data_IF_508912378668
#
_entry.id   IF_508912378668
#
_cell.length_a   1.000
_cell.length_b   1.000
_cell.length_c   1.000
_cell.angle_alpha   90.00
_cell.angle_beta   90.00
_cell.angle_gamma   90.00
#
_symmetry.space_group_name_H-M   'P 1'
#
loop_
_entity.id
_entity.type
_entity.pdbx_description
1 polymer ?
#
# COMPACT_ATOMS: atom_id res chain seq x y z
N UNK A 1 -0.36 9.14 -17.91
CA UNK A 1 0.19 7.73 -17.25
C UNK A 1 0.15 5.96 -18.39
N UNK A 2 1.02 5.96 -19.16
CA UNK A 2 0.34 4.39 -20.12
C UNK A 2 -0.13 3.43 -19.17
N UNK A 3 0.39 3.26 -17.96
CA UNK A 3 -0.58 2.19 -16.95
C UNK A 3 -1.86 2.37 -16.92
N UNK A 4 -2.91 3.38 -16.48
CA UNK A 4 -4.27 3.55 -16.18
C UNK A 4 -5.06 3.46 -17.35
N UNK A 5 -4.41 3.28 -18.66
CA UNK A 5 -5.28 2.75 -19.79
C UNK A 5 -4.87 1.28 -20.05
N UNK A 6 -3.58 0.91 -19.89
CA UNK A 6 -3.35 -0.85 -20.09
C UNK A 6 -3.97 -1.41 -19.51
N UNK A 7 -4.36 -1.00 -17.69
CA UNK A 7 -4.96 -2.21 -16.56
C UNK A 7 -6.65 -2.57 -17.07
N UNK A 8 -7.11 -1.64 -18.32
CA UNK A 8 -8.26 -1.77 -18.64
C UNK A 8 -8.59 -3.30 -19.19
N UNK A 9 -7.76 -3.41 -19.61
CA UNK A 9 -7.69 -4.53 -21.05
C UNK A 9 -6.92 -5.76 -20.58
N UNK A 10 -6.24 -5.84 -19.74
CA UNK A 10 -5.12 -7.14 -19.71
C UNK A 10 -6.42 -8.14 -18.83
N UNK A 11 -6.29 -9.08 -19.22
CA UNK A 11 -6.81 -10.39 -18.59
C UNK A 11 -6.72 -10.30 -17.19
N UNK A 12 -7.31 -10.59 -16.07
CA UNK A 12 -6.69 -10.38 -14.74
C UNK A 12 -5.94 -11.49 -14.43
N UNK A 13 -5.54 -12.96 -14.83
CA UNK A 13 -4.10 -13.35 -14.65
C UNK A 13 -2.82 -12.70 -15.07
N UNK A 14 -2.99 -11.72 -15.89
CA UNK A 14 -2.03 -10.97 -16.27
C UNK A 14 -1.83 -9.68 -15.73
N UNK A 15 -3.11 -9.35 -15.31
CA UNK A 15 -3.61 -8.20 -14.68
C UNK A 15 -1.77 -8.54 -12.87
N UNK A 16 -2.40 -9.72 -12.49
CA UNK A 16 -2.08 -10.01 -11.00
C UNK A 16 -0.39 -10.52 -11.50
N UNK A 17 -0.32 -10.83 -12.71
CA UNK A 17 1.32 -11.36 -12.59
C UNK A 17 2.44 -10.36 -12.73
N UNK A 18 1.61 -8.84 -13.45
CA UNK A 18 2.52 -7.53 -13.89
C UNK A 18 2.07 -6.52 -12.97
N UNK A 19 0.88 -6.49 -12.14
CA UNK A 19 0.91 -5.37 -10.98
C UNK A 19 0.35 -6.37 -9.94
N UNK A 20 1.63 -7.20 -9.59
CA UNK A 20 1.74 -7.80 -8.27
C UNK A 20 1.88 -7.24 -6.88
N UNK A 21 1.97 -6.19 -6.78
CA UNK A 21 1.70 -5.14 -5.56
C UNK A 21 0.72 -4.68 -5.38
N UNK A 22 0.28 -4.30 -6.59
CA UNK A 22 -1.29 -3.82 -6.52
C UNK A 22 -2.55 -5.08 -6.20
N UNK A 23 -2.02 -6.16 -7.17
CA UNK A 23 -2.87 -7.42 -6.53
C UNK A 23 -2.78 -8.16 -5.29
N UNK A 24 -1.47 -8.29 -4.39
CA UNK A 24 -1.47 -8.25 -2.88
C UNK A 24 -1.73 -7.58 -1.83
N UNK A 25 -1.95 -6.08 -2.38
CA UNK A 25 -2.47 -5.08 -1.66
C UNK A 25 -4.01 -5.51 -1.84
N UNK A 26 -4.35 -5.71 -2.39
CA UNK A 26 -6.19 -6.12 -2.50
C UNK A 26 -6.47 -7.20 -2.14
N UNK A 27 -5.65 -8.24 -1.80
CA UNK A 27 -5.71 -9.47 -1.67
C UNK A 27 -5.61 -9.25 0.10
N UNK A 28 -4.36 -8.49 0.63
CA UNK A 28 -4.35 -8.33 1.92
C UNK A 28 -5.56 -7.74 2.46
N UNK A 29 -5.88 -6.13 1.96
CA UNK A 29 -6.95 -5.77 2.39
C UNK A 29 -8.24 -6.59 3.02
N UNK A 30 -8.48 -6.97 1.70
CA UNK A 30 -9.75 -8.24 1.47
C UNK A 30 -9.65 -9.39 3.06
N UNK A 31 -8.58 -10.12 2.77
CA UNK A 31 -8.62 -10.78 3.56
C UNK A 31 -8.24 -10.53 5.24
N UNK A 32 -7.48 -9.28 5.18
CA UNK A 32 -8.01 -8.68 7.05
C UNK A 32 -9.22 -7.97 7.33
N UNK A 33 -10.24 -7.47 6.45
CA UNK A 33 -11.31 -7.24 6.48
C UNK A 33 -12.13 -8.45 6.89
N UNK A 34 -11.86 -9.38 6.37
CA UNK A 34 -12.53 -10.84 6.85
C UNK A 34 -12.13 -11.35 8.30
N UNK A 35 -11.34 -10.67 9.09
CA UNK A 35 -10.64 -11.28 10.53
C UNK A 35 -11.43 -9.82 11.43
N UNK A 36 -11.72 -9.06 10.97
CA UNK A 36 -12.67 -8.00 11.64
C UNK A 36 -14.00 -8.52 11.88
N UNK A 37 -14.71 -8.36 13.34
CA UNK A 37 -15.76 -8.74 13.82
C UNK A 37 -17.05 -7.93 13.10
N UNK A 38 -18.09 -7.84 12.35
CA UNK A 38 -19.19 -7.53 11.56
C UNK A 38 -19.54 -6.34 12.57
N UNK A 39 -19.86 -5.29 12.55
CA UNK A 39 -19.93 -3.99 12.90
C UNK A 39 -18.88 -3.36 13.66
N UNK A 40 -17.52 -3.67 13.77
CA UNK A 40 -16.96 -3.50 14.32
C UNK A 40 -16.58 -1.99 13.54
N UNK A 41 -15.67 -1.17 14.34
CA UNK A 41 -15.14 0.85 13.68
C UNK A 41 -13.82 0.23 13.34
N UNK A 42 -13.49 0.25 12.00
CA UNK A 42 -12.51 0.90 11.02
C UNK A 42 -12.27 1.92 10.51
N UNK A 43 -10.80 2.14 10.91
CA UNK A 43 -10.30 3.45 10.54
C UNK A 43 -9.97 3.30 9.51
N UNK A 44 -9.93 4.02 8.34
CA UNK A 44 -8.67 3.99 6.96
C UNK A 44 -8.44 5.30 6.87
N UNK A 45 -7.07 5.73 7.06
CA UNK A 45 -6.16 6.54 7.88
C UNK A 45 -5.62 6.67 6.24
N UNK A 46 -5.63 7.77 5.77
CA UNK A 46 -5.21 7.92 4.42
C UNK A 46 -6.22 7.41 2.82
N UNK A 47 -7.42 7.43 2.75
CA UNK A 47 -7.82 6.32 2.63
C UNK A 47 -8.12 6.70 1.29
N UNK A 48 -8.02 8.26 0.44
CA UNK A 48 -7.80 8.70 -0.39
C UNK A 48 -9.31 9.05 -1.09
N UNK A 49 -9.40 7.73 -2.32
CA UNK A 49 -10.68 7.84 -2.64
C UNK A 49 -11.38 6.96 -2.17
N UNK A 50 -10.97 6.77 -0.82
CA UNK A 50 -11.94 5.44 -0.21
C UNK A 50 -12.40 4.14 -0.92
N UNK A 51 -11.35 3.37 -1.99
CA UNK A 51 -11.51 2.70 -2.82
C UNK A 51 -11.64 0.97 -2.29
N UNK A 52 -11.03 1.37 -0.71
CA UNK A 52 -11.41 -0.35 0.13
C UNK A 52 -12.54 -0.20 0.87
N UNK A 53 -13.39 0.95 0.61
CA UNK A 53 -14.74 0.60 1.28
C UNK A 53 -15.63 -0.75 0.97
N UNK A 54 -15.24 -1.00 -0.15
CA UNK A 54 -16.41 -2.13 -0.64
C UNK A 54 -15.77 -3.48 0.03
N UNK A 55 -15.13 -3.74 0.86
CA UNK A 55 -14.47 -5.34 1.44
C UNK A 55 -14.88 -4.51 3.19
N UNK A 56 -15.47 -3.25 3.19
CA UNK A 56 -15.82 -2.93 4.78
C UNK A 56 -17.57 -2.83 5.08
N UNK A 57 -18.04 -3.36 3.97
CA UNK A 57 -19.62 -2.82 3.71
C UNK A 57 -20.63 -3.45 5.12
N UNK A 58 -19.74 -4.25 5.95
CA UNK A 58 -20.08 -4.80 6.98
C UNK A 58 -19.80 -4.48 8.40
N UNK A 59 -18.88 -3.62 8.37
CA UNK A 59 -18.57 -2.66 9.30
C UNK A 59 -18.57 -1.23 9.25
N UNK A 60 -18.29 -0.51 10.30
CA UNK A 60 -18.56 1.32 10.66
C UNK A 60 -17.18 1.48 10.03
N UNK A 61 -16.85 1.85 8.83
CA UNK A 61 -15.37 2.26 8.15
C UNK A 61 -15.72 3.11 7.95
N UNK A 62 -14.39 4.06 8.53
CA UNK A 62 -14.17 5.48 8.49
C UNK A 62 -13.17 5.83 7.96
N UNK A 63 -13.52 6.08 6.46
CA UNK A 63 -12.38 6.76 5.87
C UNK A 63 -12.07 8.38 6.02
N UNK A 64 -10.52 8.37 6.15
CA UNK A 64 -10.24 9.84 6.44
C UNK A 64 -8.73 10.25 5.75
N UNK A 65 -8.89 11.45 4.94
CA UNK A 65 -7.34 11.83 4.88
C UNK A 65 -7.52 13.30 4.35
N UNK A 66 -6.19 14.06 4.29
CA UNK A 66 -5.29 15.02 4.08
C UNK A 66 -6.49 16.15 2.84
N UNK A 67 -6.33 14.99 1.42
CA UNK A 67 -6.87 15.91 0.63
C UNK A 67 -6.07 16.63 -0.09
N UNK A 68 -4.80 16.40 0.11
CA UNK A 68 -3.16 16.95 -0.79
C UNK A 68 -2.59 16.05 -1.54
N UNK A 69 -3.56 14.96 -2.07
CA UNK A 69 -2.54 13.92 -3.17
C UNK A 69 -2.53 14.63 -4.59
N UNK A 70 -3.42 13.32 -5.30
CA UNK A 70 -3.59 13.91 -6.76
C UNK A 70 -4.60 14.34 -6.81
N UNK A 71 -4.83 15.97 -7.90
CA UNK A 71 -6.10 16.98 -7.82
C UNK A 71 -7.01 16.25 -8.48
N UNK A 72 -6.76 14.74 -9.64
CA UNK A 72 -8.29 14.46 -10.38
C UNK A 72 -8.75 13.42 -9.40
N UNK A 73 -7.82 13.36 -7.92
CA UNK A 73 -9.33 11.94 -7.21
C UNK A 73 -9.97 12.68 -6.26
N UNK A 74 -11.40 11.96 -6.49
CA UNK A 74 -12.68 12.14 -5.67
C UNK A 74 -12.73 12.00 -4.38
N UNK A 75 -12.45 13.28 -3.83
CA UNK A 75 -12.43 12.95 -2.03
C UNK A 75 -13.54 13.19 -1.59
N UNK A 76 -15.20 12.63 -2.27
CA UNK A 76 -16.19 12.78 -1.87
C UNK A 76 -16.72 11.56 -1.06
N UNK A 77 -16.02 10.66 -0.63
CA UNK A 77 -16.17 9.76 -0.20
C UNK A 77 -15.71 9.82 1.22
N UNK A 78 -14.77 10.88 1.53
CA UNK A 78 -14.30 10.77 3.19
C UNK A 78 -15.22 11.70 3.90
N UNK A 79 -15.28 10.59 5.37
CA UNK A 79 -15.79 11.14 6.59
C UNK A 79 -15.36 12.37 7.17
N UNK A 80 -14.43 12.96 6.95
CA UNK A 80 -13.38 13.62 7.53
C UNK A 80 -12.08 13.72 6.93
N UNK A 81 -11.89 15.05 6.72
CA UNK A 81 -10.35 16.07 6.40
C UNK A 81 -9.82 15.50 7.66
N UNK A 82 -8.51 15.01 7.89
CA UNK A 82 -7.66 14.88 8.83
C UNK A 82 -6.29 14.59 9.13
N UNK A 83 -5.28 15.25 9.45
CA UNK A 83 -3.93 15.03 9.55
C UNK A 83 -3.75 13.84 10.27
N UNK A 84 -2.96 12.82 10.03
CA UNK A 84 -2.65 12.08 10.40
C UNK A 84 -2.08 12.03 11.63
N UNK A 85 -1.15 12.93 11.77
CA UNK A 85 -0.25 13.32 12.78
C UNK A 85 -1.11 13.80 13.92
N UNK A 86 -2.75 13.83 14.18
CA UNK A 86 -3.37 14.68 14.74
C UNK A 86 -4.78 14.27 14.34
N UNK A 87 -4.99 12.95 14.39
CA UNK A 87 -6.19 11.90 14.43
C UNK A 87 -7.47 12.75 15.45
N UNK A 88 -8.13 13.55 14.68
CA UNK A 88 -9.97 13.78 15.47
C UNK A 88 -10.51 13.28 15.99
N UNK A 89 -9.91 11.64 16.51
CA UNK A 89 -10.72 10.65 17.23
C UNK A 89 -10.09 10.44 18.95
N UNK A 90 -11.04 10.05 19.66
CA UNK A 90 -10.72 9.48 20.95
C UNK A 90 -9.76 8.34 20.60
N UNK A 91 -8.92 8.00 22.00
CA UNK A 91 -8.54 6.92 22.08
C UNK A 91 -9.03 6.02 22.02
N UNK A 92 -8.43 4.59 21.72
CA UNK A 92 -9.49 3.12 21.57
C UNK A 92 -11.15 3.20 21.33
N UNK A 93 -11.09 3.82 20.17
CA UNK A 93 -12.29 4.08 19.86
C UNK A 93 -12.26 2.82 18.23
N UNK A 94 -11.30 2.84 17.66
CA UNK A 94 -11.20 1.28 16.59
C UNK A 94 -10.73 0.25 16.50
N UNK A 95 -11.70 -0.85 16.49
CA UNK A 95 -10.83 -2.27 16.47
C UNK A 95 -10.18 -2.51 15.48
N UNK A 96 -9.95 -1.53 14.07
CA UNK A 96 -9.23 -1.94 12.93
C UNK A 96 -8.56 -0.84 12.53
N UNK A 97 -7.32 -0.70 12.06
CA UNK A 97 -7.35 0.55 11.04
C UNK A 97 -6.27 0.44 10.16
N UNK A 98 -6.41 0.81 8.91
CA UNK A 98 -5.99 0.72 7.74
C UNK A 98 -5.22 1.81 7.17
N UNK A 99 -3.75 1.73 7.07
CA UNK A 99 -2.80 2.92 6.35
C UNK A 99 -2.10 2.31 5.10
N UNK A 100 -2.66 2.93 4.07
CA UNK A 100 -2.23 1.40 2.57
C UNK A 100 -1.90 3.01 1.83
N UNK A 101 -0.29 2.30 1.37
CA UNK A 101 0.38 3.04 0.51
C UNK A 101 0.04 4.84 0.94
N UNK A 102 0.52 5.34 1.76
CA UNK A 102 0.11 6.21 2.53
C UNK A 102 1.48 7.10 3.78
N UNK A 103 2.00 6.08 4.34
CA UNK A 103 2.80 6.51 5.19
C UNK A 103 4.23 6.93 4.77
N UNK A 104 4.63 6.69 3.55
CA UNK A 104 5.56 7.51 2.77
C UNK A 104 5.64 8.88 2.43
N UNK A 105 4.05 9.20 2.45
CA UNK A 105 3.73 10.63 1.89
C UNK A 105 3.48 11.95 2.82
N UNK A 106 3.73 11.14 4.44
CA UNK A 106 3.83 11.59 5.55
C UNK A 106 5.38 12.21 5.99
N UNK A 107 5.62 13.42 6.67
CA UNK A 107 6.63 13.99 6.86
C UNK A 107 7.11 13.54 8.45
N UNK A 108 6.46 13.40 9.50
CA UNK A 108 6.61 12.72 10.68
C UNK A 108 5.90 11.22 10.72
N UNK A 109 6.42 10.14 10.19
CA UNK A 109 5.73 8.27 10.36
C UNK A 109 5.69 8.43 11.48
N UNK A 110 6.58 8.37 12.63
CA UNK A 110 6.40 8.14 13.54
C UNK A 110 5.74 8.37 14.25
N UNK A 111 4.90 10.02 14.24
CA UNK A 111 3.85 10.61 15.05
C UNK A 111 2.52 9.74 14.58
N UNK A 112 2.80 9.38 12.92
CA UNK A 112 1.48 8.94 12.47
C UNK A 112 0.95 7.11 13.33
N UNK A 113 2.27 6.51 13.14
CA UNK A 113 2.12 5.12 13.80
C UNK A 113 1.80 5.04 15.21
N UNK A 114 2.28 6.50 16.16
CA UNK A 114 1.56 6.64 17.55
C UNK A 114 0.66 7.25 17.42
N UNK A 115 -0.26 7.78 16.49
CA UNK A 115 -1.66 8.29 16.64
C UNK A 115 -2.28 6.91 16.13
N UNK A 116 -2.44 6.42 15.38
CA UNK A 116 -2.81 4.66 15.02
C UNK A 116 -3.17 3.94 15.96
N UNK A 117 -1.76 3.78 16.67
CA UNK A 117 -1.99 2.88 17.62
C UNK A 117 -2.57 3.63 19.44
N UNK A 118 -2.56 4.86 19.41
CA UNK A 118 -3.77 5.56 20.23
C UNK A 118 -5.18 5.73 19.78
N UNK A 119 -4.96 5.29 18.93
CA UNK A 119 -6.89 5.26 18.50
C UNK A 119 -7.35 4.17 18.44
N UNK A 120 -6.22 2.96 18.20
CA UNK A 120 -6.79 1.63 18.54
C UNK A 120 -6.96 0.96 19.47
N UNK A 121 -8.37 0.51 20.23
CA UNK A 121 -8.32 -0.36 20.93
C UNK A 121 -7.50 -1.38 21.63
N UNK A 122 -7.18 -1.43 22.97
CA UNK A 122 -6.50 -2.56 23.33
C UNK A 122 -7.11 -3.87 22.53
N UNK A 123 -6.05 -4.52 22.01
CA UNK A 123 -5.84 -5.71 21.54
C UNK A 123 -6.77 -5.41 19.67
N UNK A 124 -6.83 -4.22 19.29
CA UNK A 124 -7.07 -3.53 17.84
C UNK A 124 -5.90 -4.04 16.91
N UNK A 125 -6.13 -4.24 15.66
CA UNK A 125 -5.15 -3.93 14.62
C UNK A 125 -4.90 -3.43 13.50
N UNK A 126 -3.71 -2.65 13.24
CA UNK A 126 -3.43 -2.41 11.76
C UNK A 126 -2.95 -3.06 10.72
N UNK A 127 -3.38 -2.54 9.23
CA UNK A 127 -3.06 -3.60 8.39
C UNK A 127 -1.96 -2.05 7.51
N UNK A 128 -0.57 -2.21 7.91
CA UNK A 128 0.17 -1.11 6.71
C UNK A 128 0.79 -1.87 5.75
N UNK A 129 0.54 -1.24 4.18
CA UNK A 129 0.78 -1.07 3.23
C UNK A 129 2.17 -0.23 3.22
N UNK A 130 3.45 -0.58 2.79
CA UNK A 130 4.39 0.51 2.23
C UNK A 130 5.16 0.18 1.08
N UNK A 131 6.03 0.87 0.15
CA UNK A 131 6.60 0.67 -0.52
C UNK A 131 8.22 0.74 0.06
N UNK A 132 8.76 -0.39 -1.00
CA UNK A 132 10.25 -0.18 -0.53
C UNK A 132 11.13 0.35 -2.18
N UNK A 133 11.00 -0.75 -2.76
CA UNK A 133 11.79 -0.64 -4.32
C UNK A 133 11.18 0.35 -5.26
N UNK A 134 10.74 1.14 -4.80
CA UNK A 134 9.66 2.08 -5.51
C UNK A 134 10.32 3.50 -6.17
N UNK A 135 9.43 3.92 -7.11
CA UNK A 135 10.32 5.63 -8.16
C UNK A 135 9.33 6.49 -7.62
N UNK A 136 9.87 7.69 -7.45
CA UNK A 136 9.39 8.89 -6.92
C UNK A 136 8.24 9.15 -7.42
N UNK A 137 6.80 9.39 -6.55
CA UNK A 137 5.43 9.87 -7.13
C UNK A 137 5.23 10.41 -5.97
N UNK A 138 3.60 11.80 -6.54
CA UNK A 138 3.20 11.94 -5.49
C UNK A 138 4.02 13.47 -5.38
N UNK A 139 5.12 14.09 -6.26
CA UNK A 139 6.25 14.67 -5.62
C UNK A 139 4.65 16.07 -5.13
N UNK A 140 5.20 16.99 -4.40
CA UNK A 140 6.21 17.07 -3.76
C UNK A 140 6.65 16.12 -2.28
N UNK A 141 5.07 15.70 -2.10
CA UNK A 141 5.05 14.88 -1.08
C UNK A 141 5.20 12.83 -1.01
N UNK A 142 6.70 12.73 -1.41
CA UNK A 142 7.36 11.90 -1.02
C UNK A 142 8.68 11.41 -0.62
N UNK A 143 8.27 11.50 0.81
CA UNK A 143 9.41 11.14 1.58
C UNK A 143 10.26 9.99 2.39
N UNK A 144 9.52 8.98 1.85
CA UNK A 144 10.21 7.85 2.58
C UNK A 144 10.06 6.59 1.65
N UNK A 145 11.04 5.51 1.86
CA UNK A 145 10.93 4.28 1.66
C UNK A 145 11.03 3.00 2.85
N UNK A 146 10.54 1.83 3.21
CA UNK A 146 10.65 1.57 3.91
C UNK A 146 11.45 0.06 4.14
N UNK A 147 12.44 -0.10 4.85
CA UNK A 147 12.44 -1.45 5.38
C UNK A 147 12.08 -2.51 5.87
N UNK A 148 12.26 -3.48 6.02
CA UNK A 148 11.20 -4.53 7.32
C UNK A 148 12.14 -3.96 8.51
N UNK A 149 12.98 -3.42 8.85
CA UNK A 149 13.62 -3.39 9.70
C UNK A 149 13.07 -2.01 10.12
N UNK A 150 13.17 -0.76 9.55
CA UNK A 150 12.80 0.84 9.57
C UNK A 150 11.04 0.51 10.11
N UNK A 151 10.42 -0.38 9.30
CA UNK A 151 8.65 -0.61 9.94
C UNK A 151 8.68 -1.03 10.81
N UNK A 152 9.56 -2.49 11.58
CA UNK A 152 9.61 -2.77 12.70
C UNK A 152 9.62 -1.81 13.68
N UNK A 153 11.43 -1.20 13.83
CA UNK A 153 11.42 -0.26 14.63
C UNK A 153 10.28 1.18 14.72
N UNK A 154 9.52 1.74 13.53
CA UNK A 154 8.69 2.57 13.71
C UNK A 154 7.33 1.56 14.97
N UNK A 155 6.74 0.67 13.93
CA UNK A 155 5.77 -0.17 15.15
C UNK A 155 6.34 -0.21 16.82
N UNK A 156 7.39 -0.80 16.89
CA UNK A 156 7.38 -1.05 18.28
C UNK A 156 7.84 0.14 19.22
N UNK A 157 8.34 1.36 18.79
CA UNK A 157 8.19 3.04 19.04
C UNK A 157 6.33 3.00 19.38
N UNK A 158 6.01 2.95 18.81
CA UNK A 158 4.58 3.19 19.30
C UNK A 158 3.85 2.29 19.84
N UNK A 159 4.73 0.97 20.41
CA UNK A 159 4.09 0.57 21.30
C UNK A 159 3.14 -0.70 20.92
N UNK A 160 3.41 -0.97 19.58
CA UNK A 160 2.86 -1.87 18.34
C UNK A 160 3.68 -3.47 18.31
N UNK A 161 2.83 -4.34 18.72
CA UNK A 161 3.30 -5.49 18.19
C UNK A 161 3.23 -6.04 16.73
N UNK A 162 4.36 -6.91 16.07
CA UNK A 162 4.18 -6.81 14.55
C UNK A 162 3.80 -8.56 14.85
N UNK A 163 2.60 -8.99 14.37
CA UNK A 163 1.72 -10.11 13.92
C UNK A 163 2.39 -10.95 12.66
N UNK A 164 2.60 -9.89 11.51
CA UNK A 164 2.97 -10.26 10.53
C UNK A 164 3.47 -9.45 9.49
N UNK A 165 4.78 -9.55 8.41
CA UNK A 165 5.32 -8.96 7.72
C UNK A 165 5.57 -9.62 6.94
N UNK A 166 5.06 -9.42 5.40
CA UNK A 166 5.83 -9.66 4.53
C UNK A 166 6.05 -9.08 3.58
N UNK A 167 7.11 -9.43 2.55
CA UNK A 167 7.76 -8.73 1.58
C UNK A 167 6.97 -9.42 0.34
N UNK A 168 6.48 -8.39 -0.79
CA UNK A 168 5.69 -8.19 -1.74
C UNK A 168 6.53 -8.04 -2.96
N UNK A 169 6.81 -9.63 -3.33
CA UNK A 169 7.64 -9.73 -4.36
C UNK A 169 9.44 -9.47 -3.98
N UNK A 170 10.00 -10.30 -5.42
CA UNK A 170 11.25 -10.04 -4.75
C UNK A 170 12.18 -9.42 -6.19
N UNK A 171 13.42 -9.45 -5.90
CA UNK A 171 14.62 -9.17 -7.31
C UNK A 171 13.30 -9.27 -8.60
N UNK A 172 13.51 -10.54 -9.40
CA UNK A 172 12.68 -10.75 -10.86
C UNK A 172 11.18 -10.34 -11.24
N UNK A 173 10.43 -10.15 -9.93
CA UNK A 173 9.44 -9.00 -10.25
C UNK A 173 9.49 -7.34 -10.16
N UNK A 174 10.57 -7.07 -9.65
CA UNK A 174 11.05 -5.58 -9.63
C UNK A 174 11.93 -5.66 -10.77
N UNK A 175 13.02 -6.21 -11.56
CA UNK A 175 13.64 -6.42 -12.76
C UNK A 175 12.63 -6.48 -13.83
N UNK A 176 10.94 -6.74 -13.33
CA UNK A 176 10.11 -6.96 -14.74
C UNK A 176 9.32 -5.48 -14.57
N UNK A 177 8.67 -5.18 -13.07
CA UNK A 177 8.10 -3.38 -13.39
C UNK A 177 9.37 -2.40 -14.05
N UNK A 178 10.54 -3.02 -13.21
CA UNK A 178 11.83 -2.07 -14.08
C UNK A 178 11.35 -1.84 -15.72
N UNK A 179 11.84 -3.07 -16.15
CA UNK A 179 11.67 -3.01 -17.92
C UNK A 179 10.37 -2.50 -18.26
N UNK A 180 9.25 -2.38 -18.13
CA UNK A 180 7.97 -1.74 -18.30
C UNK A 180 7.75 -0.63 -17.92
N UNK A 181 8.47 -0.14 -16.90
CA UNK A 181 8.65 1.42 -17.06
C UNK A 181 9.54 2.41 -18.01
N UNK A 182 10.60 1.46 -17.94
CA UNK A 182 11.39 1.37 -19.03
C UNK A 182 10.75 2.10 -20.26
N UNK A 183 9.85 2.04 -20.66
CA UNK A 183 8.59 1.82 -21.79
C UNK A 183 8.24 3.61 -22.38
N UNK A 184 8.34 3.92 -20.95
CA UNK A 184 8.03 5.62 -20.99
C UNK A 184 8.90 6.44 -21.48
N UNK A 185 10.17 5.87 -21.80
CA UNK A 185 11.55 6.42 -22.37
C UNK A 185 11.68 6.31 -23.49
N UNK A 186 10.78 5.55 -24.25
CA UNK A 186 10.61 5.68 -26.06
C UNK A 186 9.78 6.37 -26.41
N UNK A 187 9.30 6.25 -27.70
CA UNK A 187 8.71 7.19 -28.46
C UNK A 187 8.71 7.15 -29.93
N UNK A 188 7.42 6.87 -30.34
CA UNK A 188 7.44 7.19 -32.11
C UNK A 188 8.31 5.57 -32.27
N UNK A 189 8.69 5.83 -33.56
CA UNK A 189 9.67 4.72 -34.31
C UNK A 189 10.00 3.85 -32.90
N UNK A 190 11.05 4.27 -31.97
CA UNK A 190 11.56 3.58 -31.17
C UNK A 190 10.69 3.12 -30.20
N UNK A 191 9.23 3.64 -29.77
CA UNK A 191 8.48 2.60 -28.86
C UNK A 191 8.48 0.91 -29.55
N UNK A 192 7.72 0.65 -30.04
CA UNK A 192 7.66 -0.76 -30.40
C UNK A 192 8.87 -1.73 -30.88
N UNK A 193 9.93 -0.92 -30.84
CA UNK A 193 11.63 -1.24 -30.83
C UNK A 193 11.47 -2.31 -29.21
N UNK A 194 11.68 -0.78 -28.13
CA UNK A 194 11.57 -0.79 -26.91
C UNK A 194 10.85 -2.08 -26.47
N UNK A 195 9.52 -1.95 -26.99
CA UNK A 195 8.75 -2.59 -26.61
C UNK A 195 8.81 -4.07 -27.16
N UNK A 196 9.19 -4.70 -28.50
CA UNK A 196 9.57 -5.89 -28.55
C UNK A 196 11.16 -6.79 -27.97
N UNK A 197 11.64 -5.58 -27.35
CA UNK A 197 13.39 -6.11 -26.59
C UNK A 197 12.67 -6.40 -24.50
N UNK A 198 12.01 -5.45 -24.29
CA UNK A 198 11.63 -5.07 -23.23
C UNK A 198 10.39 -5.91 -22.80
N UNK A 199 9.25 -6.22 -23.29
CA UNK A 199 8.55 -6.85 -22.45
C UNK A 199 8.31 -8.23 -22.69
N UNK A 200 9.12 -9.05 -23.75
CA UNK A 200 8.73 -10.62 -23.50
C UNK A 200 9.83 -10.86 -22.12
N UNK A 201 11.05 -10.38 -21.85
CA UNK A 201 11.78 -10.96 -20.23
C UNK A 201 10.93 -10.21 -19.43
N UNK A 202 10.25 -9.19 -19.42
CA UNK A 202 8.92 -8.39 -18.22
C UNK A 202 8.17 -9.39 -18.15
N UNK A 203 7.55 -10.37 -18.92
CA UNK A 203 6.26 -11.22 -18.82
C UNK A 203 7.22 -12.72 -18.11
N UNK A 204 8.38 -12.82 -18.03
CA UNK A 204 9.22 -14.39 -17.94
C UNK A 204 9.44 -13.87 -16.54
N UNK A 205 10.51 -12.54 -16.19
CA UNK A 205 10.57 -12.53 -14.68
C UNK A 205 10.11 -12.93 -13.92
N UNK A 206 9.00 -12.70 -13.80
CA UNK A 206 7.84 -13.32 -12.42
C UNK A 206 8.11 -14.35 -12.14
N UNK A 207 8.19 -15.29 -13.00
CA UNK A 207 8.10 -16.80 -12.50
C UNK A 207 9.32 -17.18 -11.99
N UNK A 208 10.33 -16.45 -12.46
CA UNK A 208 12.00 -16.56 -11.25
C UNK A 208 12.26 -15.83 -9.71
N UNK A 209 10.46 -15.21 -9.98
CA UNK A 209 11.06 -14.91 -8.17
C UNK A 209 10.80 -15.29 -7.34
N UNK A 210 10.84 -16.77 -7.37
CA UNK A 210 11.02 -17.82 -6.55
C UNK A 210 12.17 -18.31 -6.25
N UNK A 211 13.54 -17.66 -7.07
CA UNK A 211 14.95 -18.18 -6.48
C UNK A 211 15.15 -16.67 -5.87
N UNK A 212 14.67 -15.65 -5.65
CA UNK A 212 15.11 -14.47 -4.56
C UNK A 212 14.91 -15.04 -3.25
N UNK A 213 15.46 -15.89 -1.93
CA UNK A 213 14.82 -16.33 -1.13
C UNK A 213 14.75 -15.05 0.13
N UNK A 214 15.96 -14.38 0.00
CA UNK A 214 15.89 -13.54 1.02
C UNK A 214 15.00 -12.33 0.94
N UNK A 215 14.21 -12.04 -0.46
CA UNK A 215 13.61 -10.79 -1.18
C UNK A 215 13.97 -9.61 0.00
N UNK A 216 15.57 -9.19 -0.26
CA UNK A 216 15.74 -7.86 -0.31
C UNK A 216 15.83 -6.94 -1.07
N UNK A 217 15.37 -7.49 -2.61
CA UNK A 217 14.93 -6.44 -3.75
C UNK A 217 12.96 -6.18 -3.71
N UNK A 218 12.37 -6.35 -2.51
CA UNK A 218 11.24 -6.67 -2.18
C UNK A 218 10.48 -4.82 -2.84
N UNK A 219 9.00 -5.21 -3.48
CA UNK A 219 8.58 -3.63 -4.05
C UNK A 219 8.09 -2.76 -2.60
N UNK A 220 7.65 -3.60 -1.61
CA UNK A 220 7.16 -3.41 -0.78
C UNK A 220 7.07 -4.17 0.29
N UNK A 221 6.69 -4.14 1.40
CA UNK A 221 6.12 -4.53 2.81
C UNK A 221 4.31 -4.82 2.93
N UNK A 222 3.72 -5.91 3.00
CA UNK A 222 2.48 -5.49 3.87
C UNK A 222 2.52 -6.36 5.43
N UNK A 223 2.42 -5.23 6.19
CA UNK A 223 2.35 -5.31 7.73
C UNK A 223 1.00 -5.96 8.15
N UNK A 224 0.78 -6.85 9.27
CA UNK A 224 0.13 -6.63 9.85
C UNK A 224 0.40 -6.38 11.84
N UNK A 225 0.21 -5.59 12.39
CA UNK A 225 0.60 -5.32 14.02
C UNK A 225 -0.63 -4.89 14.88
N UNK A 226 -0.45 -5.13 16.12
CA UNK A 226 -1.34 -5.51 16.93
C UNK A 226 -1.33 -4.28 18.35
N UNK A 227 -2.36 -3.89 18.73
CA UNK A 227 -1.78 -3.33 20.06
C UNK A 227 -2.35 -4.64 20.97
N UNK A 228 -1.12 -4.28 22.21
CA UNK A 228 -1.59 -4.80 23.10
C UNK A 228 -2.49 -4.84 24.58
N UNK A 229 -3.00 -6.08 24.98
CA UNK A 229 -4.52 -6.14 25.74
C UNK A 229 -3.72 -4.78 26.72
#
# INVERSE_FOLDING_TARGET
>A
MIYAHVQRWLPGWLHRHLLHFDAVLEDAVRDFAGTIPVGARVLDAGAGEARHAQYFARHQYTPVDLAIGDDTWDYTRIQALADLTALPFRSGVFAAALNIVTLEHVREPQQVVSELARVLEPGGRVLLVVPHEWEVHQAPHDYFRYTRYGLRHLLSQAGLEVEQLAPVGGYFRLMSRRLLNGLQFFRGLSFPIAALLLVPPALVLPWLDGLDKEKNFTLGYVCVARKPQ
#
